data_IF_712387393104
#
_entry.id   IF_712387393104
#
_cell.length_a   1.000
_cell.length_b   1.000
_cell.length_c   1.000
_cell.angle_alpha   90.00
_cell.angle_beta   90.00
_cell.angle_gamma   90.00
#
_symmetry.space_group_name_H-M   'P 1'
#
loop_
_entity.id
_entity.type
_entity.pdbx_description
1 polymer ?
#
# COMPACT_ATOMS: atom_id res chain seq x y z
N UNK A 1 48.11 95.29 7.16
CA UNK A 1 47.79 95.28 6.36
C UNK A 1 48.45 93.85 4.80
N UNK A 2 49.39 93.22 5.55
CA UNK A 2 49.69 92.06 5.20
C UNK A 2 49.42 90.91 5.65
N UNK A 3 48.58 90.50 6.45
CA UNK A 3 47.96 89.55 6.91
C UNK A 3 46.42 88.92 6.32
N UNK A 4 45.58 89.66 5.83
CA UNK A 4 44.46 89.76 5.34
C UNK A 4 44.76 89.05 3.59
N UNK A 5 45.81 89.36 3.19
CA UNK A 5 46.40 88.40 2.12
C UNK A 5 46.30 86.89 1.95
N UNK A 6 46.78 86.42 2.95
CA UNK A 6 47.08 85.24 3.49
C UNK A 6 45.61 84.69 3.90
N UNK A 7 44.86 85.35 4.60
CA UNK A 7 43.64 84.48 5.06
C UNK A 7 42.84 84.16 3.68
N UNK A 8 42.79 85.17 3.06
CA UNK A 8 41.53 84.95 1.55
C UNK A 8 42.29 83.71 0.52
N UNK A 9 43.76 83.49 0.05
CA UNK A 9 43.89 82.48 0.21
C UNK A 9 44.35 81.13 0.62
N UNK A 10 43.61 80.92 1.69
CA UNK A 10 43.83 79.78 2.96
C UNK A 10 42.13 79.22 1.98
N UNK A 11 41.55 80.38 2.50
CA UNK A 11 39.69 80.09 1.64
C UNK A 11 39.49 79.41 1.00
N UNK A 12 40.44 79.95 -0.36
CA UNK A 12 39.90 79.48 -1.35
C UNK A 12 40.83 77.94 -1.79
N UNK A 13 41.80 77.77 -1.01
CA UNK A 13 42.65 76.03 -1.16
C UNK A 13 41.25 75.10 -0.25
N UNK A 14 40.70 75.67 0.45
CA UNK A 14 39.88 74.76 1.06
C UNK A 14 38.50 74.59 0.32
N UNK A 15 38.07 75.32 -0.38
CA UNK A 15 36.77 75.58 -0.92
C UNK A 15 36.95 73.96 -2.33
N UNK A 16 38.08 74.47 -3.22
CA UNK A 16 38.51 73.85 -4.15
C UNK A 16 38.93 71.72 -3.57
N UNK A 17 39.23 72.01 -2.43
CA UNK A 17 39.70 70.49 -2.21
C UNK A 17 38.24 69.52 -1.94
N UNK A 18 36.70 70.59 -1.49
CA UNK A 18 36.08 69.97 -1.32
C UNK A 18 34.90 69.45 -2.16
N UNK A 19 34.90 69.82 -3.50
CA UNK A 19 34.12 69.90 -5.10
C UNK A 19 34.72 68.68 -5.73
N UNK A 20 36.58 67.96 -5.22
CA UNK A 20 36.77 66.93 -6.36
C UNK A 20 36.51 65.22 -6.09
N UNK A 21 35.94 65.21 -4.27
CA UNK A 21 36.01 64.30 -3.94
C UNK A 21 34.46 63.70 -3.94
N UNK A 22 33.10 64.23 -4.31
CA UNK A 22 31.41 63.93 -4.80
C UNK A 22 31.54 63.53 -5.59
N UNK A 23 32.17 62.28 -6.05
CA UNK A 23 31.78 60.76 -6.96
C UNK A 23 30.15 60.55 -6.95
N UNK A 24 29.71 60.87 -8.14
CA UNK A 24 28.41 60.72 -8.24
C UNK A 24 28.22 58.82 -8.50
N UNK A 25 27.82 58.30 -7.51
CA UNK A 25 27.52 57.06 -7.70
C UNK A 25 26.23 56.55 -8.04
N UNK A 26 26.72 56.39 -9.71
CA UNK A 26 25.93 55.43 -10.56
C UNK A 26 25.87 54.89 -10.35
N UNK A 27 24.84 53.47 -10.38
CA UNK A 27 24.77 52.02 -10.34
C UNK A 27 23.39 51.93 -9.34
N UNK A 28 22.58 51.36 -10.14
CA UNK A 28 21.39 50.25 -10.04
C UNK A 28 22.03 49.27 -8.98
N UNK A 29 21.22 48.88 -8.45
CA UNK A 29 21.68 47.91 -6.98
C UNK A 29 20.56 46.89 -7.78
N UNK A 30 20.80 46.42 -8.60
CA UNK A 30 20.30 44.89 -9.60
C UNK A 30 19.43 44.27 -7.93
N UNK A 31 18.46 44.16 -8.23
CA UNK A 31 17.26 43.41 -7.65
C UNK A 31 17.93 41.79 -7.57
N UNK A 32 18.97 41.82 -6.11
CA UNK A 32 19.03 40.32 -6.07
C UNK A 32 17.92 39.25 -6.08
N UNK A 33 17.42 38.85 -7.42
CA UNK A 33 16.95 37.26 -6.91
C UNK A 33 17.75 36.98 -6.16
N UNK A 34 16.76 36.22 -4.74
CA UNK A 34 18.00 34.99 -4.14
C UNK A 34 17.47 34.08 -5.07
N UNK A 35 18.72 33.22 -5.22
CA UNK A 35 18.12 32.25 -6.31
C UNK A 35 18.22 31.42 -5.03
N UNK A 36 16.78 31.35 -4.61
CA UNK A 36 16.43 29.95 -4.07
C UNK A 36 16.63 28.64 -4.22
N UNK A 37 17.65 28.21 -3.51
CA UNK A 37 18.51 27.01 -3.76
C UNK A 37 16.79 26.37 -3.52
N UNK A 38 17.10 25.33 -4.16
CA UNK A 38 15.86 24.23 -3.92
C UNK A 38 15.97 23.55 -2.49
N UNK A 39 14.88 23.99 -1.55
CA UNK A 39 15.33 24.00 -0.12
C UNK A 39 15.69 22.05 -0.30
N UNK A 40 16.83 21.53 -0.15
CA UNK A 40 16.73 20.47 0.74
C UNK A 40 15.25 20.10 2.06
N UNK A 41 14.31 19.50 1.53
CA UNK A 41 13.60 19.07 2.50
C UNK A 41 14.20 18.24 3.44
N UNK A 42 15.18 18.18 4.46
CA UNK A 42 15.65 17.71 5.66
C UNK A 42 14.25 17.66 6.63
N UNK A 43 13.33 17.09 5.71
CA UNK A 43 11.98 16.65 6.97
C UNK A 43 12.43 15.74 8.06
N UNK A 44 12.65 16.10 9.28
CA UNK A 44 13.02 16.32 9.94
C UNK A 44 12.40 14.12 10.16
N UNK A 45 13.60 13.59 10.00
CA UNK A 45 13.25 11.88 10.48
C UNK A 45 12.54 12.01 11.34
N UNK A 46 10.81 11.31 11.18
CA UNK A 46 10.18 10.79 12.56
C UNK A 46 10.39 9.62 12.13
N UNK A 47 10.85 9.21 13.59
CA UNK A 47 10.96 7.08 13.63
C UNK A 47 10.01 7.01 14.89
N UNK A 48 9.27 6.44 14.97
CA UNK A 48 8.28 5.93 15.85
C UNK A 48 8.24 4.40 15.79
N UNK A 49 7.98 4.00 17.22
CA UNK A 49 7.97 2.57 17.42
C UNK A 49 6.37 1.77 16.83
N UNK A 50 6.51 0.84 15.74
CA UNK A 50 5.23 0.59 15.80
C UNK A 50 5.07 -0.99 15.97
N UNK A 51 3.95 -1.53 16.38
CA UNK A 51 3.85 -2.96 16.15
C UNK A 51 2.88 -3.31 15.61
N UNK A 52 3.63 -4.96 15.08
CA UNK A 52 3.44 -5.65 13.59
C UNK A 52 2.19 -6.56 14.32
N UNK A 53 0.59 -6.11 13.46
CA UNK A 53 -0.30 -6.97 13.67
C UNK A 53 -0.82 -8.06 12.81
N UNK A 54 -0.90 -9.25 13.28
CA UNK A 54 -1.33 -10.16 12.22
C UNK A 54 -2.94 -9.43 11.21
N UNK A 55 -2.92 -9.87 10.09
CA UNK A 55 -3.70 -8.96 8.75
C UNK A 55 -4.78 -9.60 9.39
N UNK A 56 -5.12 -11.15 10.30
CA UNK A 56 -6.38 -11.51 10.47
C UNK A 56 -6.03 -11.81 12.11
N UNK A 57 -7.19 -12.35 12.70
CA UNK A 57 -7.32 -13.17 13.46
C UNK A 57 -7.22 -14.27 14.20
N UNK A 58 -6.72 -14.78 15.33
CA UNK A 58 -6.64 -16.45 15.51
C UNK A 58 -7.81 -16.76 15.26
N UNK A 59 -7.73 -17.94 13.84
CA UNK A 59 -8.27 -18.44 13.46
C UNK A 59 -8.86 -19.89 14.00
N UNK A 60 -9.64 -20.39 14.90
CA UNK A 60 -9.77 -21.44 15.77
C UNK A 60 -11.11 -22.52 14.70
N UNK A 61 -9.63 -23.64 14.30
CA UNK A 61 -10.88 -24.46 13.21
C UNK A 61 -11.15 -25.96 14.22
N UNK A 62 -12.39 -26.49 13.14
CA UNK A 62 -12.65 -27.40 13.87
C UNK A 62 -13.15 -28.11 13.19
N UNK A 63 -13.56 -29.50 13.08
CA UNK A 63 -14.83 -30.22 12.38
C UNK A 63 -16.04 -29.71 12.40
N UNK A 64 -16.42 -29.79 11.44
CA UNK A 64 -18.46 -29.70 10.83
C UNK A 64 -18.67 -30.69 11.15
N UNK A 65 -18.67 -31.94 11.32
CA UNK A 65 -19.27 -33.20 11.32
C UNK A 65 -18.45 -34.06 12.46
N UNK A 66 -19.08 -34.99 12.79
CA UNK A 66 -18.92 -36.05 13.99
C UNK A 66 -17.98 -37.38 13.34
N UNK A 67 -16.91 -37.59 13.99
CA UNK A 67 -16.70 -39.07 13.57
C UNK A 67 -14.70 -39.19 13.93
N UNK A 68 -14.13 -40.39 13.54
CA UNK A 68 -13.05 -40.47 14.60
C UNK A 68 -12.12 -39.83 12.63
N UNK A 69 -10.67 -39.07 13.58
CA UNK A 69 -9.85 -38.77 13.11
C UNK A 69 -9.13 -39.70 12.16
N UNK A 70 -8.80 -39.76 11.07
CA UNK A 70 -8.50 -40.79 10.18
C UNK A 70 -6.75 -39.99 10.10
N UNK A 71 -6.40 -39.07 9.62
CA UNK A 71 -4.93 -38.73 9.36
C UNK A 71 -5.45 -37.51 9.18
N UNK A 72 -3.62 -36.88 9.70
CA UNK A 72 -3.52 -35.48 9.61
C UNK A 72 -2.18 -35.32 8.80
N UNK A 73 -2.76 -33.95 7.60
CA UNK A 73 -1.56 -33.71 6.83
C UNK A 73 -1.17 -32.52 6.78
N UNK A 74 -1.11 -31.82 7.69
CA UNK A 74 0.33 -30.71 8.08
C UNK A 74 0.77 -30.91 9.25
N UNK A 75 1.67 -30.03 9.41
CA UNK A 75 2.37 -30.29 10.64
C UNK A 75 2.58 -28.65 11.43
N UNK A 76 2.64 -28.27 12.52
CA UNK A 76 2.85 -27.35 13.11
C UNK A 76 4.08 -25.94 12.21
N UNK A 77 3.38 -25.20 12.34
CA UNK A 77 4.35 -24.47 11.29
C UNK A 77 4.37 -24.07 9.83
N UNK A 78 3.66 -24.72 9.25
CA UNK A 78 3.39 -25.33 8.07
C UNK A 78 2.42 -23.97 7.58
N UNK A 79 2.40 -23.53 6.12
CA UNK A 79 1.80 -22.71 5.55
C UNK A 79 1.28 -22.88 5.05
N UNK A 80 -0.01 -22.81 5.01
CA UNK A 80 -1.27 -23.26 4.21
C UNK A 80 -2.22 -22.43 3.52
N UNK A 81 -2.36 -22.63 1.95
CA UNK A 81 -3.68 -21.69 1.30
C UNK A 81 -4.94 -22.32 1.60
N UNK A 82 -5.71 -21.27 1.25
CA UNK A 82 -7.37 -21.66 1.19
C UNK A 82 -7.70 -22.80 0.60
N UNK A 83 -8.72 -23.36 0.89
CA UNK A 83 -8.96 -24.54 0.47
C UNK A 83 -8.41 -26.06 0.79
N UNK A 84 -6.79 -25.96 0.92
CA UNK A 84 -6.29 -26.95 1.75
C UNK A 84 -6.55 -27.87 2.63
N UNK A 85 -6.81 -29.34 2.32
CA UNK A 85 -7.31 -30.86 3.18
C UNK A 85 -6.10 -30.13 4.07
N UNK A 86 -6.36 -30.33 5.46
CA UNK A 86 -5.66 -30.14 6.78
C UNK A 86 -5.37 -31.63 7.73
N UNK A 87 -6.44 -32.41 7.56
CA UNK A 87 -7.11 -33.58 7.59
C UNK A 87 -8.36 -33.96 7.64
N UNK A 88 -8.38 -35.52 7.28
CA UNK A 88 -9.55 -36.37 7.18
C UNK A 88 -9.96 -36.68 8.13
N UNK A 89 -11.37 -37.49 7.81
CA UNK A 89 -11.88 -37.93 8.81
C UNK A 89 -12.95 -39.25 8.23
N UNK A 90 -12.58 -39.98 8.73
CA UNK A 90 -13.37 -41.29 8.39
C UNK A 90 -15.07 -41.51 8.05
N UNK A 91 -15.27 -41.34 7.16
CA UNK A 91 -16.56 -40.83 6.39
C UNK A 91 -17.05 -42.10 6.07
N UNK A 92 -17.62 -43.62 6.82
CA UNK A 92 -17.57 -45.12 5.91
C UNK A 92 -19.38 -44.93 5.82
N UNK A 93 -20.13 -44.59 6.53
CA UNK A 93 -21.32 -44.29 7.19
C UNK A 93 -21.94 -43.23 6.33
N UNK A 94 -21.05 -42.34 5.46
CA UNK A 94 -21.62 -41.10 4.78
C UNK A 94 -21.39 -41.94 3.28
N UNK A 95 -20.02 -42.53 2.87
CA UNK A 95 -20.25 -43.21 1.66
C UNK A 95 -21.10 -44.08 1.54
N UNK A 96 -22.03 -45.19 2.08
CA UNK A 96 -22.55 -45.67 2.45
C UNK A 96 -23.92 -45.43 2.04
N UNK A 97 -23.95 -44.36 2.41
CA UNK A 97 -25.29 -43.49 2.46
C UNK A 97 -25.67 -42.90 1.05
N UNK A 98 -24.50 -42.25 0.84
CA UNK A 98 -24.36 -41.79 -1.05
C UNK A 98 -24.45 -42.67 -1.31
N UNK A 99 -23.81 -43.71 -1.93
CA UNK A 99 -23.53 -45.67 -2.59
C UNK A 99 -25.33 -45.62 -2.52
N UNK A 100 -26.11 -46.22 -1.71
CA UNK A 100 -27.76 -45.96 -1.58
C UNK A 100 -28.36 -45.42 -2.08
N UNK A 101 -28.39 -43.90 -2.16
CA UNK A 101 -28.62 -42.92 -3.02
C UNK A 101 -28.86 -43.06 -4.32
N UNK A 102 -27.21 -43.23 -4.35
CA UNK A 102 -26.99 -43.43 -6.11
C UNK A 102 -27.92 -44.49 -6.88
N UNK A 103 -27.79 -45.54 -6.02
CA UNK A 103 -28.35 -46.86 -7.28
C UNK A 103 -30.03 -46.83 -7.01
N UNK A 104 -30.57 -45.86 -5.25
CA UNK A 104 -32.20 -45.69 -5.82
C UNK A 104 -32.25 -44.47 -7.00
N UNK A 105 -31.33 -43.30 -7.17
CA UNK A 105 -31.84 -42.64 -8.49
C UNK A 105 -31.48 -43.43 -9.49
N UNK A 106 -30.30 -44.33 -9.86
CA UNK A 106 -30.14 -45.11 -11.11
C UNK A 106 -31.62 -45.94 -11.04
N UNK A 107 -32.33 -46.63 -10.38
CA UNK A 107 -33.28 -47.20 -10.37
C UNK A 107 -34.50 -46.52 -11.07
N UNK A 108 -34.49 -45.27 -10.41
CA UNK A 108 -35.44 -44.73 -11.05
C UNK A 108 -35.30 -43.94 -12.14
N UNK A 109 -34.34 -43.54 -12.78
CA UNK A 109 -33.55 -43.24 -14.03
C UNK A 109 -34.23 -44.40 -15.04
N UNK A 110 -33.74 -45.56 -14.47
CA UNK A 110 -34.19 -46.59 -15.44
C UNK A 110 -35.61 -47.06 -15.64
N UNK A 111 -36.70 -46.57 -14.36
CA UNK A 111 -37.77 -46.30 -14.77
C UNK A 111 -38.42 -45.50 -15.77
N UNK A 112 -37.82 -44.62 -15.45
CA UNK A 112 -38.48 -43.45 -16.63
C UNK A 112 -38.06 -44.13 -18.01
N UNK A 113 -36.47 -44.42 -18.16
CA UNK A 113 -36.01 -44.26 -19.31
C UNK A 113 -37.24 -45.65 -20.04
N UNK A 114 -37.47 -47.04 -19.60
CA UNK A 114 -38.45 -47.90 -19.84
C UNK A 114 -40.04 -47.27 -20.07
N UNK A 115 -40.73 -45.78 -19.19
CA UNK A 115 -41.74 -45.68 -19.35
C UNK A 115 -41.55 -45.19 -21.06
N UNK A 116 -40.49 -43.88 -21.14
CA UNK A 116 -40.00 -42.87 -22.04
C UNK A 116 -40.34 -44.06 -23.33
N UNK A 117 -39.27 -45.10 -23.39
CA UNK A 117 -39.62 -46.20 -24.20
C UNK A 117 -40.43 -46.94 -24.75
N UNK A 118 -41.19 -47.12 -23.82
CA UNK A 118 -42.31 -48.53 -24.00
C UNK A 118 -43.06 -47.83 -24.48
N UNK A 119 -43.66 -46.38 -24.54
CA UNK A 119 -44.69 -45.60 -25.21
C UNK A 119 -44.32 -45.70 -26.69
N UNK A 120 -44.10 -46.63 -27.46
CA UNK A 120 -44.34 -46.71 -28.98
C UNK A 120 -45.82 -46.04 -29.09
N UNK A 121 -45.98 -45.51 -30.21
CA UNK A 121 -47.51 -45.18 -30.75
C UNK A 121 -48.26 -46.61 -31.41
N UNK A 122 -47.54 -47.69 -31.65
CA UNK A 122 -48.25 -48.56 -32.07
C UNK A 122 -48.82 -50.14 -31.51
N UNK A 123 -48.80 -49.38 -29.98
CA UNK A 123 -50.32 -50.25 -29.48
C UNK A 123 -51.14 -49.58 -28.85
N UNK A 124 -51.77 -48.19 -30.09
CA UNK A 124 -52.94 -47.90 -29.87
C UNK A 124 -53.90 -48.13 -31.15
#
# INVERSE_FOLDING_TARGET
MKWILILIAAASAFAAGFFINGKPASGASQAAADKVAPGVVTGSLVAAAGRVEPVSEEIRMGAEVNGKLREVLVDEGDRIRRGQVLAIIENADYSARVASSEAVLQSRDAAVRKLENGSRPEER
#
